data_IF_868139369027
#
_entry.id   IF_868139369027
#
_cell.length_a   1.000
_cell.length_b   1.000
_cell.length_c   1.000
_cell.angle_alpha   90.00
_cell.angle_beta   90.00
_cell.angle_gamma   90.00
#
_symmetry.space_group_name_H-M   'P 1'
#
loop_
_entity.id
_entity.type
_entity.pdbx_description
1 polymer ?
#
# COMPACT_ATOMS: atom_id res chain seq x y z
N UNK A 1 -11.48 10.36 15.38
CA UNK A 1 -11.92 11.07 16.60
C UNK A 1 -12.92 11.53 17.04
N UNK A 2 -13.36 11.76 17.86
CA UNK A 2 -14.85 11.78 18.34
C UNK A 2 -15.31 13.22 18.40
N UNK A 3 -16.82 13.88 18.17
CA UNK A 3 -17.30 14.97 18.50
C UNK A 3 -18.32 14.61 19.05
N UNK A 4 -19.04 15.90 19.93
CA UNK A 4 -19.97 15.89 21.10
C UNK A 4 -21.38 15.19 19.84
N UNK A 5 -21.47 15.80 18.93
CA UNK A 5 -22.38 15.24 17.70
C UNK A 5 -22.29 15.11 16.60
N UNK A 6 -22.85 14.89 15.44
CA UNK A 6 -22.71 14.52 14.08
C UNK A 6 -22.49 16.39 13.20
N UNK A 7 -23.09 16.95 13.88
CA UNK A 7 -23.75 18.58 13.98
C UNK A 7 -21.93 19.41 14.20
N UNK A 8 -20.89 18.74 14.71
CA UNK A 8 -20.13 18.91 14.84
C UNK A 8 -19.31 18.34 14.06
N UNK A 9 -19.19 17.39 13.88
CA UNK A 9 -17.90 16.35 12.80
C UNK A 9 -18.28 16.94 11.53
N UNK A 10 -19.56 17.24 11.23
CA UNK A 10 -19.47 17.69 9.65
C UNK A 10 -18.61 19.12 9.07
N UNK A 11 -18.80 20.24 10.15
CA UNK A 11 -18.18 21.52 10.14
C UNK A 11 -16.35 21.14 10.41
N UNK A 12 -15.97 20.22 11.24
CA UNK A 12 -14.87 19.82 11.12
C UNK A 12 -14.09 19.08 10.25
N UNK A 13 -14.91 18.52 9.26
CA UNK A 13 -14.86 17.28 8.16
C UNK A 13 -14.60 18.77 7.31
N UNK A 14 -15.27 19.65 7.21
CA UNK A 14 -15.04 21.25 6.04
C UNK A 14 -14.26 21.65 6.29
N UNK A 15 -13.52 21.85 7.32
CA UNK A 15 -13.00 22.86 7.79
C UNK A 15 -11.10 22.04 7.51
N UNK A 16 -11.16 20.60 7.96
CA UNK A 16 -10.08 20.02 7.59
C UNK A 16 -9.86 20.24 5.88
N UNK A 17 -11.12 20.07 5.37
CA UNK A 17 -10.60 20.24 3.56
C UNK A 17 -10.20 21.51 3.71
N UNK A 18 -10.61 22.83 4.21
CA UNK A 18 -10.75 23.99 3.44
C UNK A 18 -9.27 24.48 4.38
N UNK A 19 -8.56 23.80 5.06
CA UNK A 19 -7.37 23.96 6.01
C UNK A 19 -6.27 23.16 5.85
N UNK A 20 -6.67 22.61 4.58
CA UNK A 20 -5.20 21.23 4.36
C UNK A 20 -4.26 22.52 4.10
N UNK A 21 -3.84 23.37 4.05
CA UNK A 21 -2.83 23.90 3.65
C UNK A 21 -1.50 23.91 4.96
N UNK A 22 -2.84 24.18 6.21
CA UNK A 22 -2.05 24.70 7.57
C UNK A 22 -1.81 22.91 8.03
N UNK A 23 -2.55 21.75 7.71
CA UNK A 23 -2.21 20.39 8.31
C UNK A 23 -1.60 20.44 7.76
N UNK A 24 -0.88 20.42 7.14
CA UNK A 24 0.01 19.77 5.90
C UNK A 24 1.68 20.30 6.49
N UNK A 25 1.23 21.77 6.48
CA UNK A 25 2.58 22.56 7.33
C UNK A 25 2.85 21.88 8.41
N UNK A 26 1.78 21.33 9.59
CA UNK A 26 2.06 20.85 10.99
C UNK A 26 2.61 19.47 10.55
N UNK A 27 2.12 18.47 9.39
CA UNK A 27 2.66 17.89 8.93
C UNK A 27 3.66 17.66 8.93
N UNK A 28 4.13 18.17 8.01
CA UNK A 28 5.35 18.11 7.28
C UNK A 28 6.78 18.38 8.46
N UNK A 29 6.17 19.50 9.28
CA UNK A 29 6.67 19.86 10.55
C UNK A 29 7.88 18.83 11.24
N UNK A 30 7.14 17.93 11.26
CA UNK A 30 7.55 16.28 12.07
C UNK A 30 8.58 15.65 11.70
N UNK A 31 8.79 15.87 10.77
CA UNK A 31 9.70 14.92 10.09
C UNK A 31 10.35 15.90 8.35
N UNK A 32 11.86 15.41 8.63
CA UNK A 32 12.32 15.88 6.86
C UNK A 32 11.97 15.45 5.74
N UNK A 33 11.27 13.60 5.58
CA UNK A 33 10.81 13.25 4.56
C UNK A 33 9.66 13.05 4.23
N UNK A 34 8.91 13.14 5.56
CA UNK A 34 6.99 12.96 5.96
C UNK A 34 6.80 14.48 4.58
N UNK A 35 6.20 13.98 3.93
CA UNK A 35 5.18 15.13 3.26
C UNK A 35 3.65 14.60 2.44
N UNK A 36 2.70 15.30 3.42
CA UNK A 36 1.38 14.92 3.25
C UNK A 36 0.65 15.60 1.78
N UNK A 37 0.47 14.28 1.36
CA UNK A 37 0.20 14.79 -0.48
C UNK A 37 -1.42 14.68 -0.34
N UNK A 38 -2.49 13.94 0.56
CA UNK A 38 -3.49 13.99 0.26
C UNK A 38 -4.26 13.48 2.05
N UNK A 39 -5.44 14.07 2.47
CA UNK A 39 -6.19 13.58 3.73
C UNK A 39 -7.49 12.83 3.16
N UNK A 40 -8.15 12.00 3.48
CA UNK A 40 -9.58 11.81 3.39
C UNK A 40 -9.78 10.91 4.37
N UNK A 41 -11.47 11.42 4.44
CA UNK A 41 -11.87 11.85 5.39
C UNK A 41 -13.44 10.84 5.90
N UNK A 42 -13.72 10.33 6.56
CA UNK A 42 -15.51 10.21 6.54
C UNK A 42 -16.36 9.71 8.06
N UNK A 43 -17.05 10.15 7.66
CA UNK A 43 -17.98 10.35 9.04
C UNK A 43 -19.05 9.19 9.71
N UNK A 44 -18.98 8.46 10.57
CA UNK A 44 -19.83 7.44 11.27
C UNK A 44 -20.57 7.98 12.11
N UNK A 45 -21.75 8.40 12.69
CA UNK A 45 -22.27 9.39 13.50
C UNK A 45 -21.13 10.86 14.41
N UNK A 46 -21.21 10.61 15.24
CA UNK A 46 -19.99 11.73 16.03
C UNK A 46 -19.20 11.30 15.38
N UNK A 47 -18.52 10.26 15.16
CA UNK A 47 -17.08 9.58 14.75
C UNK A 47 -16.70 10.79 13.52
N UNK A 48 -15.12 10.74 13.36
CA UNK A 48 -14.57 11.71 12.53
C UNK A 48 -13.42 10.50 11.89
N UNK A 49 -13.49 10.10 11.00
CA UNK A 49 -12.29 8.92 10.44
C UNK A 49 -11.29 9.78 9.79
N UNK A 50 -9.96 9.96 9.76
CA UNK A 50 -9.50 11.04 9.03
C UNK A 50 -7.50 9.90 8.98
N UNK A 51 -7.78 10.03 7.34
CA UNK A 51 -6.96 9.40 6.65
C UNK A 51 -5.38 10.04 6.01
N UNK A 52 -4.40 10.50 6.72
CA UNK A 52 -3.38 11.37 6.57
C UNK A 52 -2.53 10.16 5.39
N UNK A 53 -1.92 10.57 4.11
CA UNK A 53 -1.41 9.94 3.00
C UNK A 53 -0.17 10.80 2.68
N UNK A 54 0.98 10.55 3.18
CA UNK A 54 1.87 10.97 3.27
C UNK A 54 3.11 10.08 2.25
N UNK A 55 4.52 10.90 1.50
CA UNK A 55 5.35 9.73 1.41
C UNK A 55 6.54 10.24 2.31
N UNK A 56 7.50 8.87 2.14
CA UNK A 56 8.35 8.77 3.82
C UNK A 56 9.34 8.48 3.22
N UNK A 57 10.10 8.80 2.18
CA UNK A 57 11.31 8.61 1.48
C UNK A 57 11.91 6.86 1.52
N UNK A 58 12.76 6.33 1.46
CA UNK A 58 12.84 4.72 1.90
C UNK A 58 12.53 4.19 2.76
N UNK A 59 11.88 4.84 4.07
CA UNK A 59 11.56 3.93 5.22
C UNK A 59 9.81 3.79 5.00
N UNK A 60 9.99 2.77 4.91
CA UNK A 60 8.34 2.23 5.31
C UNK A 60 6.83 3.07 6.24
N UNK A 61 7.73 3.69 6.91
CA UNK A 61 7.32 4.98 7.58
C UNK A 61 6.41 4.78 8.49
N UNK A 62 5.67 3.92 9.26
CA UNK A 62 4.57 4.06 10.43
C UNK A 62 4.75 5.28 11.12
N UNK A 63 5.58 4.81 12.14
CA UNK A 63 6.43 5.54 13.33
C UNK A 63 6.21 7.58 12.14
N UNK A 64 6.76 7.41 11.73
CA UNK A 64 7.16 8.58 11.01
C UNK A 64 5.55 9.60 10.43
N UNK A 65 4.54 8.68 9.92
CA UNK A 65 3.07 8.98 9.87
C UNK A 65 2.26 9.44 11.11
N UNK A 66 2.44 8.42 12.07
CA UNK A 66 1.52 8.54 13.36
C UNK A 66 2.20 9.61 14.39
N UNK A 67 3.77 10.17 13.53
CA UNK A 67 3.84 10.83 14.63
C UNK A 67 3.45 12.35 13.75
N UNK A 68 3.61 12.32 12.35
CA UNK A 68 2.80 13.85 11.73
C UNK A 68 1.21 13.97 12.35
N UNK A 69 0.47 12.72 12.09
CA UNK A 69 -0.78 12.60 12.21
C UNK A 69 -1.01 13.49 13.92
N UNK A 70 -0.71 13.23 14.79
CA UNK A 70 -0.55 13.46 15.89
C UNK A 70 -0.51 15.33 16.00
N UNK A 71 0.54 15.57 15.10
CA UNK A 71 0.90 16.95 15.12
C UNK A 71 0.02 17.84 14.56
N UNK A 72 -0.29 16.76 13.11
CA UNK A 72 -1.91 17.31 12.78
C UNK A 72 -3.19 17.52 13.54
N UNK A 73 -3.53 16.74 14.38
CA UNK A 73 -4.59 16.51 15.27
C UNK A 73 -4.32 17.66 16.57
N UNK A 74 -3.70 17.39 16.59
CA UNK A 74 -3.13 18.90 17.77
C UNK A 74 -3.52 20.30 17.18
N UNK A 75 -3.05 20.81 15.93
CA UNK A 75 -3.49 21.81 14.71
C UNK A 75 -5.14 21.97 15.06
N UNK A 76 -6.03 20.95 14.27
CA UNK A 76 -7.30 20.52 14.62
C UNK A 76 -7.95 20.97 15.87
N UNK A 77 -7.40 20.23 17.31
CA UNK A 77 -7.70 20.85 18.41
C UNK A 77 -8.22 22.09 18.76
N UNK A 78 -7.08 23.03 18.10
CA UNK A 78 -6.64 24.41 18.27
C UNK A 78 -7.87 24.96 18.19
N UNK A 79 -8.67 24.68 17.05
CA UNK A 79 -10.06 24.59 16.01
C UNK A 79 -11.47 24.40 16.74
N UNK A 80 -11.28 23.38 17.21
CA UNK A 80 -12.25 22.68 17.47
C UNK A 80 -11.49 22.29 19.00
N UNK A 81 -11.91 22.38 20.23
CA UNK A 81 -11.82 22.15 21.50
C UNK A 81 -12.58 21.14 21.49
N UNK A 82 -13.31 20.97 21.73
CA UNK A 82 -14.65 19.77 21.81
C UNK A 82 -14.44 18.59 20.81
N UNK A 83 -13.01 18.53 20.40
CA UNK A 83 -12.65 17.36 19.71
C UNK A 83 -11.77 16.51 20.47
N UNK A 84 -11.70 15.31 20.30
CA UNK A 84 -11.48 14.40 21.33
C UNK A 84 -10.67 13.35 20.41
N UNK A 85 -9.22 13.19 20.72
CA UNK A 85 -8.29 11.83 20.27
C UNK A 85 -8.89 10.97 21.20
N UNK A 86 -9.86 9.73 20.17
CA UNK A 86 -9.63 8.69 20.72
C UNK A 86 -8.43 7.52 20.55
N UNK A 87 -8.08 7.98 19.38
CA UNK A 87 -6.56 7.01 18.91
C UNK A 87 -6.13 7.79 17.55
N UNK A 88 -4.90 7.37 17.80
CA UNK A 88 -4.13 7.82 16.33
C UNK A 88 -4.65 7.05 15.38
N UNK A 89 -4.81 5.23 15.36
CA UNK A 89 -5.00 4.55 14.84
C UNK A 89 -6.48 3.75 14.39
N UNK A 90 -7.55 4.79 14.58
CA UNK A 90 -9.00 4.14 13.64
C UNK A 90 -9.28 2.85 13.03
N UNK A 91 -8.24 2.34 12.74
CA UNK A 91 -8.08 1.09 11.42
C UNK A 91 -8.57 1.48 10.17
N UNK A 92 -8.74 3.21 10.06
CA UNK A 92 -9.02 3.75 8.51
C UNK A 92 -7.50 4.02 7.66
N UNK A 93 -6.35 3.58 8.27
CA UNK A 93 -5.54 2.84 7.66
C UNK A 93 -5.32 2.51 6.54
N UNK A 94 -5.50 0.92 6.73
CA UNK A 94 -5.53 0.20 7.21
C UNK A 94 -4.30 -0.81 7.74
N UNK A 95 -4.08 -1.19 8.96
CA UNK A 95 -2.90 -1.65 9.38
C UNK A 95 -2.47 -3.39 9.26
N UNK A 96 -2.41 -4.49 8.67
CA UNK A 96 -1.98 -5.56 9.04
C UNK A 96 -3.43 -6.39 9.18
N UNK A 97 -4.32 -5.57 8.84
CA UNK A 97 -5.71 -6.12 8.70
C UNK A 97 -6.36 -5.84 7.19
N UNK A 98 -7.09 -6.49 6.12
CA UNK A 98 -7.78 -6.77 5.45
C UNK A 98 -8.92 -5.52 5.22
N UNK A 99 -8.49 -5.16 4.37
CA UNK A 99 -9.75 -3.62 4.30
C UNK A 99 -9.61 -3.40 2.71
N UNK A 100 -11.30 -3.15 2.18
CA UNK A 100 -11.27 -2.97 0.97
C UNK A 100 -10.58 -1.19 0.24
N UNK A 101 -10.59 -0.16 1.83
CA UNK A 101 -9.87 0.69 1.15
C UNK A 101 -8.50 0.84 0.91
N UNK A 102 -7.62 -0.43 1.64
CA UNK A 102 -5.90 -0.39 1.03
C UNK A 102 -6.11 -0.93 -0.53
N UNK A 103 -7.26 -1.45 -1.20
CA UNK A 103 -7.17 -2.14 -2.26
C UNK A 103 -7.21 -0.88 -3.34
N UNK A 104 -8.56 -0.32 -2.77
CA UNK A 104 -8.85 0.74 -3.49
C UNK A 104 -8.63 1.86 -3.76
N UNK A 105 -7.75 2.59 -2.43
CA UNK A 105 -7.20 3.74 -2.33
C UNK A 105 -5.67 4.05 -2.26
N UNK A 106 -5.19 2.57 -2.31
CA UNK A 106 -3.38 2.30 -1.97
C UNK A 106 -2.67 2.28 -0.98
N UNK A 107 -1.73 2.01 -0.50
CA UNK A 107 -1.19 1.92 0.47
C UNK A 107 0.43 1.88 0.96
N UNK A 108 1.12 2.49 1.07
CA UNK A 108 2.42 2.42 0.85
C UNK A 108 3.02 2.11 -0.98
N UNK A 109 3.49 1.50 -1.48
CA UNK A 109 3.57 1.97 -3.34
C UNK A 109 2.19 0.55 -3.63
N UNK A 110 2.13 1.41 -5.04
CA UNK A 110 1.23 0.71 -6.03
C UNK A 110 2.09 0.32 -6.92
N UNK A 111 2.11 -0.96 -7.75
CA UNK A 111 3.27 -1.55 -8.68
C UNK A 111 2.22 -2.14 -9.53
N UNK A 112 2.57 -2.13 -10.67
CA UNK A 112 2.15 -2.70 -12.06
C UNK A 112 3.51 -3.20 -12.85
N UNK A 113 3.63 -4.78 -13.00
CA UNK A 113 4.56 -5.14 -13.88
C UNK A 113 4.35 -5.95 -14.74
N UNK A 114 4.13 -6.30 -15.81
CA UNK A 114 3.96 -6.75 -17.41
C UNK A 114 4.76 -7.94 -17.63
N UNK A 115 4.70 -8.99 -18.94
CA UNK A 115 5.53 -9.11 -19.51
C UNK A 115 4.76 -10.05 -20.64
N UNK A 116 5.31 -10.39 -21.81
CA UNK A 116 4.61 -10.82 -22.73
C UNK A 116 5.84 -12.43 -23.12
N UNK A 117 4.91 -13.41 -22.65
CA UNK A 117 6.20 -14.78 -22.86
C UNK A 117 6.11 -15.50 -23.80
N UNK A 118 6.44 -15.76 -24.84
CA UNK A 118 6.39 -16.45 -26.28
C UNK A 118 5.66 -17.85 -25.96
N UNK A 119 4.86 -18.24 -27.27
CA UNK A 119 4.34 -19.71 -26.80
C UNK A 119 5.24 -20.97 -26.77
N UNK A 120 6.42 -20.72 -27.70
CA UNK A 120 7.33 -21.86 -27.57
C UNK A 120 7.95 -22.01 -25.93
N UNK A 121 7.96 -20.56 -24.97
CA UNK A 121 8.35 -21.17 -23.77
C UNK A 121 7.23 -21.41 -22.60
N UNK A 122 6.01 -21.27 -23.22
CA UNK A 122 4.55 -21.20 -22.47
C UNK A 122 4.46 -22.98 -22.43
N UNK A 123 4.65 -23.41 -23.99
CA UNK A 123 4.73 -24.72 -24.27
C UNK A 123 6.03 -25.72 -23.72
N UNK A 124 7.21 -25.49 -24.00
CA UNK A 124 8.42 -25.64 -23.03
C UNK A 124 9.33 -25.87 -21.84
N UNK A 125 8.80 -24.86 -21.31
CA UNK A 125 9.09 -24.70 -19.89
C UNK A 125 8.01 -25.04 -19.01
N UNK A 126 6.67 -24.19 -19.71
CA UNK A 126 5.53 -24.31 -18.32
C UNK A 126 4.64 -25.34 -18.98
N UNK A 127 5.16 -25.98 -19.85
CA UNK A 127 4.29 -27.56 -19.75
C UNK A 127 2.98 -27.40 -20.23
N UNK A 128 2.45 -26.27 -21.19
CA UNK A 128 0.86 -25.95 -21.11
C UNK A 128 1.04 -25.24 -22.40
N UNK A 129 -0.39 -24.52 -22.76
CA UNK A 129 -1.02 -23.72 -23.88
C UNK A 129 -1.36 -22.49 -23.29
N UNK A 130 -0.98 -21.31 -24.11
CA UNK A 130 -1.76 -20.20 -23.70
C UNK A 130 -2.98 -19.66 -23.20
N UNK A 131 -3.68 -20.59 -24.30
CA UNK A 131 -5.17 -20.94 -24.03
C UNK A 131 -5.84 -21.41 -22.35
N UNK A 132 -5.38 -22.37 -22.39
CA UNK A 132 -5.09 -22.89 -20.94
C UNK A 132 -4.81 -21.74 -19.62
N UNK A 133 -3.88 -21.60 -20.03
CA UNK A 133 -3.57 -20.30 -18.78
C UNK A 133 -4.13 -19.16 -18.75
N UNK A 134 -4.29 -18.85 -19.56
CA UNK A 134 -5.75 -17.48 -19.61
C UNK A 134 -7.38 -18.28 -19.26
N UNK A 135 -7.89 -19.05 -19.30
CA UNK A 135 -8.77 -19.94 -18.90
C UNK A 135 -8.96 -19.95 -17.36
N UNK A 136 -7.65 -20.48 -16.92
CA UNK A 136 -7.38 -20.86 -15.73
C UNK A 136 -7.31 -19.66 -14.86
N UNK A 137 -6.59 -18.50 -15.58
CA UNK A 137 -6.67 -17.09 -14.83
C UNK A 137 -7.91 -16.42 -14.70
N UNK A 138 -8.99 -16.53 -15.73
CA UNK A 138 -9.89 -16.34 -15.65
C UNK A 138 -11.32 -17.48 -14.74
N UNK A 139 -11.23 -18.35 -14.98
CA UNK A 139 -11.46 -19.04 -13.56
C UNK A 139 -11.63 -19.39 -12.43
N UNK A 140 -10.21 -19.28 -11.91
CA UNK A 140 -9.82 -19.36 -10.89
C UNK A 140 -9.44 -17.79 -10.38
N UNK A 141 -8.65 -17.11 -11.20
CA UNK A 141 -8.06 -15.87 -10.46
C UNK A 141 -9.31 -14.46 -10.12
N UNK A 142 -10.10 -14.69 -11.40
CA UNK A 142 -11.84 -14.01 -11.41
C UNK A 142 -12.81 -14.75 -10.73
N UNK A 143 -13.35 -15.40 -11.50
CA UNK A 143 -14.34 -15.90 -11.05
C UNK A 143 -14.75 -17.00 -9.80
N UNK A 144 -13.80 -17.67 -9.58
CA UNK A 144 -13.28 -17.99 -8.18
C UNK A 144 -13.34 -17.49 -7.28
N UNK A 145 -12.37 -15.92 -7.07
CA UNK A 145 -12.50 -14.96 -6.09
C UNK A 145 -13.59 -14.42 -6.02
N UNK A 146 -14.50 -14.14 -7.10
CA UNK A 146 -15.81 -13.02 -6.84
C UNK A 146 -16.62 -13.97 -5.90
N UNK A 147 -16.64 -15.45 -6.43
CA UNK A 147 -17.56 -16.50 -5.64
C UNK A 147 -16.99 -16.08 -4.68
N UNK A 148 -15.93 -16.42 -4.12
CA UNK A 148 -15.65 -16.23 -2.42
C UNK A 148 -15.70 -14.97 -2.14
N UNK A 149 -16.21 -14.20 -2.23
CA UNK A 149 -16.41 -12.97 -1.71
C UNK A 149 -14.86 -12.52 -1.58
N UNK A 150 -13.59 -12.42 -1.82
CA UNK A 150 -12.30 -12.13 -2.30
C UNK A 150 -12.24 -10.51 -2.62
N UNK A 151 -11.81 -9.45 -1.06
CA UNK A 151 -11.25 -8.34 -2.04
C UNK A 151 -10.16 -8.62 -1.90
N UNK A 152 -9.00 -7.92 -3.31
CA UNK A 152 -7.77 -7.84 -3.43
C UNK A 152 -7.16 -8.92 -3.45
N UNK A 153 -8.01 -10.21 -3.65
CA UNK A 153 -7.28 -11.72 -3.99
C UNK A 153 -7.34 -12.01 -4.60
N UNK A 154 -7.55 -11.30 -6.02
CA UNK A 154 -7.54 -11.67 -7.63
C UNK A 154 -6.50 -12.59 -8.14
N UNK A 155 -5.75 -13.49 -7.62
CA UNK A 155 -4.24 -14.05 -7.85
C UNK A 155 -4.13 -14.98 -7.14
N UNK A 156 -3.20 -15.88 -7.98
CA UNK A 156 -2.50 -17.59 -7.34
C UNK A 156 -2.27 -17.80 -6.15
N UNK A 157 -1.01 -16.85 -5.88
CA UNK A 157 -0.17 -17.24 -4.61
C UNK A 157 0.87 -16.06 -3.97
N UNK A 158 0.28 -14.71 -4.57
CA UNK A 158 1.21 -13.61 -4.35
C UNK A 158 2.00 -13.39 -2.99
N UNK A 159 0.92 -13.46 -1.58
CA UNK A 159 1.60 -13.97 -0.59
C UNK A 159 2.44 -14.82 -0.11
N UNK A 160 2.99 -15.96 -1.01
CA UNK A 160 4.13 -16.69 -0.76
C UNK A 160 5.60 -16.08 -0.85
N UNK A 161 5.26 -15.42 -2.27
CA UNK A 161 6.29 -14.33 -3.03
C UNK A 161 6.66 -12.92 -1.90
N UNK A 162 5.22 -12.32 -1.71
CA UNK A 162 5.84 -11.56 -0.40
C UNK A 162 5.91 -11.73 0.53
N UNK A 163 5.90 -12.91 1.33
CA UNK A 163 6.21 -13.39 2.43
C UNK A 163 8.15 -13.85 2.67
N UNK A 164 8.12 -14.25 1.65
CA UNK A 164 9.72 -14.75 0.96
C UNK A 164 10.37 -13.44 0.86
N UNK A 165 10.36 -12.64 0.22
CA UNK A 165 10.84 -11.53 0.31
C UNK A 165 10.89 -10.73 1.51
N UNK A 166 9.95 -10.78 2.22
CA UNK A 166 9.83 -9.74 3.36
C UNK A 166 10.89 -10.07 4.70
N UNK A 167 10.66 -11.72 4.73
CA UNK A 167 12.01 -12.36 5.56
C UNK A 167 13.00 -12.20 5.23
N UNK A 168 13.39 -12.56 4.21
CA UNK A 168 14.79 -12.54 3.06
C UNK A 168 15.41 -10.89 3.35
N UNK A 169 14.64 -9.83 3.44
CA UNK A 169 14.71 -8.65 3.32
C UNK A 169 14.87 -7.55 4.34
N UNK A 170 13.77 -8.44 5.50
CA UNK A 170 13.96 -7.55 6.86
C UNK A 170 12.51 -6.77 7.07
N UNK A 171 11.67 -7.14 6.30
CA UNK A 171 10.51 -6.11 6.47
C UNK A 171 9.35 -6.40 7.67
N UNK A 172 8.35 -6.29 7.60
CA UNK A 172 7.33 -6.37 8.44
C UNK A 172 6.53 -7.77 8.04
N UNK A 173 6.78 -8.98 8.50
CA UNK A 173 6.04 -10.24 7.72
C UNK A 173 4.33 -9.93 7.97
N UNK A 174 4.13 -9.58 8.96
CA UNK A 174 2.25 -8.91 9.00
C UNK A 174 1.87 -8.43 8.40
N UNK A 175 2.66 -7.16 7.24
CA UNK A 175 2.15 -6.56 6.38
C UNK A 175 1.76 -6.88 5.18
N UNK A 176 2.04 -8.90 5.17
CA UNK A 176 1.52 -9.55 4.14
C UNK A 176 0.40 -9.49 4.12
N UNK A 177 -0.82 -9.13 5.22
CA UNK A 177 -1.86 -8.96 5.02
C UNK A 177 -2.61 -7.87 3.86
N UNK A 178 -1.38 -6.88 3.85
CA UNK A 178 -2.08 -5.83 2.45
C UNK A 178 -1.14 -5.93 1.70
N UNK A 179 -0.13 -6.38 1.91
CA UNK A 179 0.68 -5.67 0.55
C UNK A 179 0.52 -7.54 -0.63
N UNK A 180 0.15 -8.55 -0.18
CA UNK A 180 -0.50 -9.51 -0.87
C UNK A 180 -1.51 -9.18 -1.59
N UNK A 181 -2.10 -8.00 -1.83
CA UNK A 181 -3.13 -7.40 -2.61
C UNK A 181 -2.86 -7.58 -3.81
N UNK A 182 -3.39 -8.27 -4.73
CA UNK A 182 -2.54 -8.57 -5.85
C UNK A 182 -3.82 -8.84 -6.58
N UNK A 183 -4.06 -8.13 -8.34
CA UNK A 183 -4.82 -9.11 -9.30
C UNK A 183 -3.93 -9.37 -10.79
N UNK A 184 -4.36 -10.48 -10.85
CA UNK A 184 -3.16 -11.27 -12.17
C UNK A 184 -4.12 -11.19 -13.54
N UNK A 185 -4.04 -10.40 -14.27
CA UNK A 185 -4.43 -10.36 -15.74
C UNK A 185 -3.48 -11.43 -17.01
N UNK A 186 -3.89 -12.24 -17.56
CA UNK A 186 -3.81 -12.84 -18.49
C UNK A 186 -4.31 -12.69 -20.20
N UNK A 187 -3.81 -12.70 -21.13
CA UNK A 187 -4.62 -12.33 -22.49
C UNK A 187 -3.20 -13.22 -23.52
N UNK A 188 -3.80 -13.56 -24.48
CA UNK A 188 -3.17 -13.97 -25.42
C UNK A 188 -3.14 -12.65 -26.58
N UNK A 189 -1.52 -12.88 -26.52
CA UNK A 189 -1.17 -11.45 -27.48
C UNK A 189 0.01 -12.04 -28.51
N UNK A 190 -0.44 -10.41 -29.03
CA UNK A 190 0.18 -10.47 -30.55
C UNK A 190 -0.19 -10.60 -32.09
N UNK A 191 0.53 -10.45 -33.33
CA UNK A 191 -0.39 -10.90 -34.41
C UNK A 191 -1.16 -12.07 -34.60
N UNK A 192 -0.45 -13.10 -33.72
CA UNK A 192 -1.28 -14.36 -34.49
C UNK A 192 -1.73 -14.93 -33.21
N UNK A 193 -1.91 -14.04 -31.97
CA UNK A 193 -2.82 -14.42 -30.56
C UNK A 193 -2.08 -15.51 -29.79
N UNK A 194 -0.87 -15.78 -29.92
CA UNK A 194 -0.34 -17.58 -29.61
C UNK A 194 0.79 -17.03 -28.37
N UNK A 195 1.15 -15.89 -28.25
CA UNK A 195 1.98 -15.49 -27.05
C UNK A 195 0.88 -14.78 -25.47
N UNK A 196 1.52 -15.11 -24.86
CA UNK A 196 1.14 -14.59 -23.74
C UNK A 196 1.43 -13.35 -23.18
N UNK A 197 0.39 -12.29 -22.90
CA UNK A 197 0.63 -11.43 -22.34
C UNK A 197 0.13 -11.78 -20.82
N UNK A 198 0.81 -11.31 -20.10
CA UNK A 198 0.34 -11.46 -18.03
C UNK A 198 1.20 -9.78 -17.40
N UNK A 199 0.04 -9.74 -17.15
CA UNK A 199 0.15 -8.56 -15.99
C UNK A 199 -0.17 -8.82 -14.46
N UNK A 200 0.69 -8.23 -13.48
CA UNK A 200 0.28 -8.12 -11.69
C UNK A 200 -0.06 -6.74 -11.53
N UNK A 201 -1.13 -6.74 -10.87
CA UNK A 201 -1.06 -5.34 -10.22
C UNK A 201 -1.31 -5.36 -8.87
N UNK A 202 -0.35 -4.68 -8.04
CA UNK A 202 -0.30 -4.70 -6.47
C UNK A 202 -0.74 -3.21 -5.81
N UNK A 203 -1.68 -2.32 -5.23
CA UNK A 203 -2.25 -1.29 -4.88
C UNK A 203 -1.46 -1.00 -3.79
N UNK A 204 -1.28 -1.85 -2.42
CA UNK A 204 -1.00 -1.46 -1.19
C UNK A 204 0.30 -2.34 -1.13
N UNK A 205 1.47 -2.49 -1.57
CA UNK A 205 2.99 -3.04 -1.02
C UNK A 205 3.77 -1.63 0.02
N UNK A 206 3.94 -2.77 1.09
CA UNK A 206 4.32 -1.81 2.34
C UNK A 206 5.61 -2.05 2.79
N UNK A 207 6.29 -1.29 2.07
CA UNK A 207 8.20 -1.77 2.16
C UNK A 207 8.95 -0.50 2.29
N UNK A 208 10.14 -0.75 3.05
CA UNK A 208 10.98 -0.27 2.92
C UNK A 208 12.52 -0.86 3.42
N UNK A 209 13.63 0.10 2.62
CA UNK A 209 14.62 -0.53 2.40
C UNK A 209 15.93 0.45 3.84
N UNK A 210 14.77 1.20 4.62
CA UNK A 210 15.53 1.45 6.07
C UNK A 210 14.78 1.56 7.26
N UNK A 211 15.53 1.05 8.30
CA UNK A 211 14.89 1.48 9.41
C UNK A 211 14.35 -0.68 10.22
N UNK A 212 13.79 -1.10 11.21
CA UNK A 212 13.54 -2.01 11.55
C UNK A 212 14.01 -2.88 11.30
N UNK A 213 13.98 -4.24 11.16
CA UNK A 213 14.80 -5.74 10.27
C UNK A 213 15.71 -5.34 9.45
N UNK A 214 15.66 -4.24 8.40
CA UNK A 214 16.84 -4.03 7.55
C UNK A 214 17.83 -3.71 7.94
N UNK A 215 17.93 -3.72 9.27
CA UNK A 215 19.66 -3.55 9.55
C UNK A 215 20.51 -4.41 9.86
N UNK A 216 19.61 -5.08 10.25
CA UNK A 216 20.42 -6.51 10.80
C UNK A 216 21.27 -6.81 9.40
N UNK A 217 22.29 -7.62 10.14
CA UNK A 217 23.29 -7.88 8.81
C UNK A 217 22.94 -8.77 7.76
N UNK A 218 21.90 -9.62 7.92
CA UNK A 218 21.86 -11.14 7.35
C UNK A 218 20.68 -11.11 5.89
N UNK A 219 19.86 -9.72 6.57
CA UNK A 219 19.04 -8.89 5.88
C UNK A 219 19.45 -7.99 5.04
N UNK A 220 20.26 -7.17 5.75
CA UNK A 220 21.06 -6.25 4.52
C UNK A 220 21.58 -6.62 3.66
N UNK A 221 21.69 -7.95 3.77
CA UNK A 221 23.42 -8.68 2.83
C UNK A 221 21.95 -8.79 1.57
N UNK A 222 21.25 -9.15 2.04
CA UNK A 222 20.05 -9.65 0.55
C UNK A 222 19.40 -8.16 0.29
N UNK A 223 19.10 -7.12 0.67
CA UNK A 223 19.15 -5.74 0.20
C UNK A 223 20.53 -5.38 -0.69
N UNK A 224 21.58 -5.59 -0.41
CA UNK A 224 22.79 -5.41 -0.85
C UNK A 224 22.60 -6.69 -2.35
N UNK A 225 22.50 -7.56 -2.41
CA UNK A 225 22.11 -8.42 -3.44
C UNK A 225 20.98 -7.77 -4.62
N UNK A 226 20.04 -6.83 -4.08
CA UNK A 226 19.28 -6.74 -4.66
C UNK A 226 19.51 -4.92 -5.24
N UNK A 227 20.33 -4.72 -4.87
CA UNK A 227 20.96 -2.69 -5.03
C UNK A 227 20.19 -1.80 -4.32
N UNK A 228 19.40 -2.36 -3.75
CA UNK A 228 18.62 -1.21 -3.00
C UNK A 228 18.89 -1.23 -1.32
N UNK A 229 19.99 -1.55 -0.98
CA UNK A 229 19.73 -1.03 0.46
C UNK A 229 20.25 0.43 0.96
N UNK A 230 19.38 1.07 2.08
CA UNK A 230 20.05 2.48 2.81
C UNK A 230 18.80 3.08 2.08
N UNK A 231 19.07 4.57 2.30
CA UNK A 231 18.56 5.60 1.91
C UNK A 231 19.25 5.90 0.50
N UNK A 232 18.05 6.54 -0.83
CA UNK A 232 18.66 7.43 -1.75
C UNK A 232 18.81 9.05 -1.57
N UNK A 233 20.06 9.45 -1.13
CA UNK A 233 19.97 10.74 -1.12
C UNK A 233 19.48 11.66 -1.63
N UNK A 234 19.92 11.55 -3.37
CA UNK A 234 19.74 12.52 -4.48
C UNK A 234 17.81 12.08 -4.67
N UNK A 235 17.42 11.13 -4.36
CA UNK A 235 15.79 10.88 -4.85
C UNK A 235 15.18 9.67 -3.75
N UNK A 236 14.75 10.67 -2.69
CA UNK A 236 14.25 10.02 -1.20
C UNK A 236 12.98 8.92 -2.03
N UNK A 237 13.64 8.17 -1.46
CA UNK A 237 12.63 6.79 -1.97
C UNK A 237 12.50 6.16 -3.00
N UNK A 238 13.59 6.58 -3.90
CA UNK A 238 13.84 6.02 -4.96
C UNK A 238 14.03 4.36 -4.99
N UNK A 239 15.29 4.06 -3.33
CA UNK A 239 15.38 2.56 -3.61
C UNK A 239 14.15 1.65 -3.01
N UNK A 240 13.56 2.29 -2.33
CA UNK A 240 11.89 1.67 -2.00
C UNK A 240 11.07 1.46 -3.03
N UNK A 241 10.96 2.07 -4.39
CA UNK A 241 10.34 2.07 -5.38
C UNK A 241 10.74 1.09 -6.35
N UNK A 242 12.26 0.95 -6.54
CA UNK A 242 13.05 -0.31 -7.20
C UNK A 242 13.18 -1.54 -6.39
N UNK A 243 12.72 -1.95 -5.09
CA UNK A 243 12.29 -2.58 -4.05
C UNK A 243 11.21 -3.61 -4.70
N UNK A 244 10.21 -2.70 -4.83
CA UNK A 244 8.56 -2.99 -5.22
C UNK A 244 8.37 -3.46 -6.49
#
# INVERSE_FOLDING_TARGET
VSFPSIIRASPAMQWIQDNFDGIKEQFDSSSRFARLQRVTMKIAGRLLFIRFVATTGDAMGMNMLSKGTEYSLKFVQRAFEDMEILSLSGNFCTDKKPAAVNWIEGRGKSVVCEAIVPAKIVANILKTNVHALVDVNNSKNMVGSAVAGSIGGFNAHAANIVTAIFLATGQDPAQNVGSSNCMTLMEPWGPTGEDLYISCTMPSIEIGTIGSGTILPPQGTCLDMLGVRGSNTAEPGAQCKSTS
#
